data_IF_760978974737
#
_entry.id   IF_760978974737
#
_cell.length_a   1.000
_cell.length_b   1.000
_cell.length_c   1.000
_cell.angle_alpha   90.00
_cell.angle_beta   90.00
_cell.angle_gamma   90.00
#
_symmetry.space_group_name_H-M   'P 1'
#
loop_
_entity.id
_entity.type
_entity.pdbx_description
1 polymer ?
#
# COMPACT_ATOMS: atom_id res chain seq x y z
N UNK A 1 65.84 27.41 32.15
CA UNK A 1 65.10 26.14 31.19
C UNK A 1 63.39 26.12 32.27
N UNK A 2 63.35 26.07 33.56
CA UNK A 2 62.41 26.13 34.16
C UNK A 2 60.95 26.78 34.01
N UNK A 3 61.62 28.73 33.76
CA UNK A 3 60.29 29.09 33.66
C UNK A 3 59.84 29.18 32.19
N UNK A 4 60.67 28.62 31.43
CA UNK A 4 60.22 28.66 29.92
C UNK A 4 58.89 27.13 29.72
N UNK A 5 59.14 26.09 30.82
CA UNK A 5 58.28 25.18 30.93
C UNK A 5 56.54 26.09 31.44
N UNK A 6 56.94 26.61 32.82
CA UNK A 6 55.68 27.07 33.05
C UNK A 6 54.53 27.92 32.29
N UNK A 7 55.15 28.81 31.17
CA UNK A 7 54.82 29.25 30.42
C UNK A 7 54.15 28.82 29.25
N UNK A 8 54.90 27.79 28.97
CA UNK A 8 54.42 26.43 28.02
C UNK A 8 53.34 26.12 28.53
N UNK A 9 53.40 25.61 29.89
CA UNK A 9 52.11 24.88 30.49
C UNK A 9 50.73 25.45 30.76
N UNK A 10 51.13 26.90 31.61
CA UNK A 10 49.82 27.96 31.30
C UNK A 10 49.06 28.31 30.08
N UNK A 11 50.19 27.93 28.61
CA UNK A 11 49.38 28.49 27.02
C UNK A 11 48.78 27.31 26.87
N UNK A 12 49.33 26.13 27.03
CA UNK A 12 48.09 25.00 27.00
C UNK A 12 47.15 24.84 27.39
N UNK A 13 46.56 25.29 28.84
CA UNK A 13 45.72 25.14 30.21
C UNK A 13 44.94 26.24 29.40
N UNK A 14 45.23 27.22 28.82
CA UNK A 14 43.63 28.71 28.50
C UNK A 14 43.31 28.25 27.14
N UNK A 15 44.14 27.48 26.61
CA UNK A 15 43.47 26.83 24.86
C UNK A 15 42.37 25.41 25.24
N UNK A 16 42.59 24.98 26.38
CA UNK A 16 41.52 24.01 26.69
C UNK A 16 40.00 24.37 27.40
N UNK A 17 40.30 25.53 27.64
CA UNK A 17 39.05 26.12 28.13
C UNK A 17 38.10 27.20 27.66
N UNK A 18 38.50 27.37 26.30
CA UNK A 18 37.86 27.87 25.17
C UNK A 18 37.02 27.20 24.57
N UNK A 19 37.29 25.92 24.52
CA UNK A 19 36.29 24.88 23.35
C UNK A 19 34.66 24.58 23.65
N UNK A 20 34.61 25.03 24.84
CA UNK A 20 32.88 24.67 25.21
C UNK A 20 31.84 25.87 25.58
N UNK A 21 31.76 26.27 24.84
CA UNK A 21 30.81 27.44 24.96
C UNK A 21 30.04 27.53 23.21
N UNK A 22 30.11 26.45 22.82
CA UNK A 22 28.87 26.19 22.01
C UNK A 22 27.48 26.48 22.44
N UNK A 23 27.05 27.41 22.52
CA UNK A 23 25.50 27.64 23.24
C UNK A 23 24.72 26.47 21.82
N UNK A 24 24.47 25.77 21.95
CA UNK A 24 23.67 24.94 21.54
C UNK A 24 21.80 25.78 20.79
N UNK A 25 21.39 25.91 20.28
CA UNK A 25 20.41 26.53 19.79
C UNK A 25 19.55 25.73 20.51
N UNK A 26 19.14 26.52 21.69
CA UNK A 26 18.03 25.25 22.45
C UNK A 26 16.74 25.77 21.74
N UNK A 27 16.41 24.90 21.28
CA UNK A 27 14.90 24.88 20.24
C UNK A 27 14.12 25.68 21.53
N UNK A 28 13.05 26.54 21.15
CA UNK A 28 12.49 27.03 22.34
C UNK A 28 10.57 26.10 21.59
N UNK A 29 10.32 25.36 22.27
CA UNK A 29 9.46 24.79 22.04
C UNK A 29 8.14 25.52 22.07
N UNK A 30 7.36 25.33 21.28
CA UNK A 30 6.04 25.80 21.11
C UNK A 30 5.23 25.78 22.40
N UNK A 31 4.66 26.77 22.80
CA UNK A 31 4.08 26.58 24.25
C UNK A 31 2.73 25.51 23.55
N UNK A 32 2.30 24.23 24.43
CA UNK A 32 1.09 23.49 24.11
C UNK A 32 1.79 22.69 22.85
N UNK A 33 2.78 22.43 22.33
CA UNK A 33 3.03 21.85 21.13
C UNK A 33 3.26 20.04 21.97
N UNK A 34 2.65 19.17 21.20
CA UNK A 34 2.68 17.75 21.11
C UNK A 34 4.32 17.40 20.75
N UNK A 35 5.03 17.99 19.56
CA UNK A 35 5.57 17.77 18.56
C UNK A 35 5.59 16.33 18.17
N UNK A 36 4.31 16.27 17.47
CA UNK A 36 4.37 14.47 16.44
C UNK A 36 4.96 14.87 15.35
N UNK A 37 5.23 13.03 15.09
CA UNK A 37 5.95 13.27 14.42
C UNK A 37 5.29 11.65 13.35
N UNK A 38 5.30 11.39 12.60
CA UNK A 38 4.44 10.10 12.12
C UNK A 38 6.28 9.22 11.94
N UNK A 39 6.33 7.96 12.09
CA UNK A 39 7.53 7.09 12.18
C UNK A 39 8.19 7.01 10.75
N UNK A 40 7.13 7.60 9.61
CA UNK A 40 7.56 7.26 8.07
C UNK A 40 6.85 8.31 7.40
N UNK A 41 7.49 8.60 6.56
CA UNK A 41 6.19 9.19 5.28
C UNK A 41 5.36 7.99 4.38
N UNK A 42 5.92 6.81 4.48
CA UNK A 42 5.29 5.66 3.97
C UNK A 42 4.78 4.84 5.07
N UNK A 43 3.48 3.97 5.00
CA UNK A 43 3.54 3.10 5.77
C UNK A 43 2.70 1.86 5.15
N UNK A 44 3.02 0.65 4.82
CA UNK A 44 2.75 -0.53 4.14
C UNK A 44 2.25 -1.47 4.80
N UNK A 45 0.74 -1.65 4.60
CA UNK A 45 -0.01 -3.05 5.61
C UNK A 45 -0.12 -4.10 4.64
N UNK A 46 -0.02 -5.06 5.00
CA UNK A 46 -0.90 -6.31 4.81
C UNK A 46 -2.25 -6.68 5.47
N UNK A 47 -3.05 -7.13 5.11
CA UNK A 47 -4.60 -6.72 5.40
C UNK A 47 -4.90 -7.92 5.86
N UNK A 48 -5.30 -8.69 7.16
CA UNK A 48 -5.28 -10.01 7.05
C UNK A 48 -6.78 -10.26 8.07
N UNK A 49 -7.40 -11.23 7.97
CA UNK A 49 -8.57 -11.14 8.79
C UNK A 49 -8.65 -11.29 10.07
N UNK A 50 -7.67 -11.54 10.94
CA UNK A 50 -7.27 -11.97 11.84
C UNK A 50 -7.42 -10.52 12.62
N UNK A 51 -6.90 -9.44 11.46
CA UNK A 51 -6.57 -8.55 12.40
C UNK A 51 -8.27 -7.23 12.97
N UNK A 52 -8.99 -7.99 12.61
CA UNK A 52 -10.28 -7.83 12.77
C UNK A 52 -10.70 -6.22 11.80
N UNK A 53 -10.47 -6.74 10.71
CA UNK A 53 -11.03 -5.61 9.12
C UNK A 53 -10.77 -3.80 10.08
N UNK A 54 -9.60 -3.76 9.99
CA UNK A 54 -8.80 -2.59 10.42
C UNK A 54 -7.37 -2.86 10.45
N UNK A 55 -6.81 -1.35 10.11
CA UNK A 55 -5.16 -1.47 9.84
C UNK A 55 -5.05 -0.43 10.92
N UNK A 56 -4.15 -0.32 12.07
CA UNK A 56 -3.61 0.89 12.92
C UNK A 56 -2.22 1.03 12.78
N UNK A 57 -2.62 2.42 12.66
CA UNK A 57 -1.61 3.64 12.29
C UNK A 57 -1.08 4.32 13.90
N UNK A 58 0.13 4.27 13.95
CA UNK A 58 0.97 5.33 14.56
C UNK A 58 1.58 6.82 14.69
N UNK A 59 1.26 7.47 15.72
CA UNK A 59 2.01 9.06 15.93
C UNK A 59 2.61 8.76 17.21
N UNK A 60 3.75 9.67 16.62
CA UNK A 60 4.73 9.39 18.08
C UNK A 60 5.12 10.93 18.32
N UNK A 61 5.47 11.31 19.99
CA UNK A 61 5.31 12.52 20.14
C UNK A 61 6.40 12.65 20.85
N UNK A 62 7.06 13.93 20.70
CA UNK A 62 8.61 14.14 22.04
C UNK A 62 7.83 15.06 23.39
N UNK A 63 7.02 15.35 23.30
CA UNK A 63 6.19 16.11 24.53
C UNK A 63 5.88 15.50 25.29
N UNK A 64 5.93 14.49 26.11
CA UNK A 64 4.98 13.81 26.64
C UNK A 64 4.13 14.61 28.21
N UNK A 65 4.30 15.53 28.20
CA UNK A 65 4.18 16.23 29.16
C UNK A 65 2.51 16.63 29.19
N UNK A 66 1.97 15.76 30.00
CA UNK A 66 0.55 16.43 30.11
C UNK A 66 -0.48 15.37 29.03
N UNK A 67 -1.93 15.26 28.72
CA UNK A 67 -2.77 14.62 27.95
C UNK A 67 -2.59 15.53 26.93
N UNK A 68 -2.38 15.14 25.64
CA UNK A 68 -3.11 16.16 24.48
C UNK A 68 -3.62 14.94 23.29
N UNK A 69 -4.21 16.25 22.79
CA UNK A 69 -5.21 15.18 21.02
C UNK A 69 -4.76 15.91 20.00
N UNK A 70 -4.50 14.99 19.24
CA UNK A 70 -3.56 15.87 17.96
C UNK A 70 -4.71 15.25 16.55
N UNK A 71 -4.89 16.45 16.21
CA UNK A 71 -6.25 16.04 14.70
C UNK A 71 -5.11 16.24 13.57
N UNK A 72 -5.79 15.32 12.31
CA UNK A 72 -5.49 14.82 11.34
C UNK A 72 -6.93 14.94 10.07
N UNK A 73 -5.89 15.01 9.25
CA UNK A 73 -6.91 15.51 8.22
C UNK A 73 -6.78 13.55 6.78
N UNK A 74 -8.14 13.57 6.42
CA UNK A 74 -8.26 12.35 5.35
C UNK A 74 -8.17 12.40 4.33
N UNK A 75 -6.99 12.23 3.44
CA UNK A 75 -7.35 12.19 1.85
C UNK A 75 -7.63 10.91 0.84
N UNK A 76 -8.36 10.20 0.87
CA UNK A 76 -8.84 9.34 0.99
C UNK A 76 -8.80 8.53 -0.78
N UNK A 77 -8.28 8.21 -1.31
CA UNK A 77 -7.67 7.32 -2.60
C UNK A 77 -8.93 6.74 -3.29
N UNK A 78 -9.61 6.21 -1.97
CA UNK A 78 -10.32 4.55 -2.38
C UNK A 78 -11.74 4.63 -2.02
N UNK A 79 -12.49 5.85 -2.58
CA UNK A 79 -13.76 5.98 -2.85
C UNK A 79 -15.12 5.57 -1.48
N UNK A 80 -13.95 6.01 -0.47
CA UNK A 80 -15.02 5.42 1.26
C UNK A 80 -14.25 4.39 1.76
N UNK A 81 -13.94 3.36 1.17
CA UNK A 81 -13.37 2.27 1.84
C UNK A 81 -12.82 1.80 2.84
N UNK A 82 -11.81 3.09 3.22
CA UNK A 82 -11.44 3.15 4.26
C UNK A 82 -11.80 4.59 5.49
N UNK A 83 -12.64 4.05 6.39
CA UNK A 83 -12.88 5.08 7.62
C UNK A 83 -12.07 4.65 8.91
N UNK A 84 -11.75 5.89 9.18
CA UNK A 84 -10.87 6.21 10.68
C UNK A 84 -11.61 6.15 11.54
N UNK A 85 -11.54 5.67 12.61
CA UNK A 85 -12.75 5.59 14.10
C UNK A 85 -12.56 6.62 14.70
N UNK A 86 -11.55 7.54 14.45
CA UNK A 86 -11.54 8.78 15.33
C UNK A 86 -10.82 9.83 14.46
N UNK A 87 -11.16 11.19 14.41
CA UNK A 87 -10.32 12.30 13.91
C UNK A 87 -9.10 12.56 14.91
N UNK A 88 -8.94 12.13 15.82
CA UNK A 88 -7.61 12.36 16.61
C UNK A 88 -6.55 10.92 17.19
N UNK A 89 -5.10 11.32 17.49
CA UNK A 89 -4.47 10.77 18.32
C UNK A 89 -4.55 11.19 19.49
N UNK A 90 -4.58 10.50 20.51
CA UNK A 90 -5.39 11.07 21.90
C UNK A 90 -3.62 10.12 22.78
N UNK A 91 -2.92 10.87 23.42
CA UNK A 91 -2.41 10.48 24.16
C UNK A 91 -2.55 11.12 25.58
N UNK A 92 -2.18 10.00 26.42
CA UNK A 92 -2.23 10.32 27.93
C UNK A 92 -1.22 11.00 28.24
N UNK A 93 -1.54 11.27 30.04
CA UNK A 93 -0.11 12.10 30.18
C UNK A 93 1.07 10.55 30.33
N UNK A 94 2.25 11.18 29.98
CA UNK A 94 3.47 10.48 29.86
C UNK A 94 3.56 9.59 28.74
N UNK A 95 2.30 9.13 27.96
CA UNK A 95 2.66 8.49 26.51
C UNK A 95 3.41 9.00 25.20
N UNK A 96 4.29 8.30 24.54
CA UNK A 96 5.16 9.05 23.56
C UNK A 96 4.41 8.15 22.29
N UNK A 97 3.48 7.41 22.06
CA UNK A 97 2.53 7.20 20.99
C UNK A 97 1.50 6.67 21.22
N UNK A 98 0.39 7.19 20.22
CA UNK A 98 -1.02 6.85 20.32
C UNK A 98 -1.31 6.64 18.69
N UNK A 99 -2.59 5.38 18.64
CA UNK A 99 -2.97 4.80 17.70
C UNK A 99 -4.31 5.24 17.23
N UNK A 100 -4.69 5.13 16.13
CA UNK A 100 -5.50 5.36 15.36
C UNK A 100 -5.81 4.21 14.56
N UNK A 101 -7.35 3.19 14.46
CA UNK A 101 -7.48 2.17 13.95
C UNK A 101 -8.46 3.32 12.30
N UNK A 102 -7.92 2.53 11.09
CA UNK A 102 -8.63 2.24 9.91
C UNK A 102 -8.97 1.54 9.98
N UNK A 103 -10.75 1.64 9.82
CA UNK A 103 -11.44 0.51 9.62
C UNK A 103 -11.71 0.35 7.79
N UNK A 104 -12.28 -0.61 7.83
CA UNK A 104 -12.91 -1.15 6.77
C UNK A 104 -14.21 -2.52 6.62
N UNK A 105 -15.12 -2.74 5.69
CA UNK A 105 -15.83 -3.21 5.71
C UNK A 105 -15.77 -4.54 6.14
N UNK A 106 -15.71 -5.20 5.25
CA UNK A 106 -15.03 -6.61 5.03
C UNK A 106 -14.10 -6.74 3.80
N UNK A 107 -12.79 -7.80 4.57
CA UNK A 107 -11.55 -8.01 4.17
C UNK A 107 -12.22 -8.70 2.40
N UNK A 108 -12.77 -9.61 2.14
CA UNK A 108 -13.27 -10.35 1.05
C UNK A 108 -14.04 -9.67 -0.13
N UNK A 109 -14.42 -8.37 0.12
CA UNK A 109 -14.21 -7.01 -0.88
C UNK A 109 -12.94 -6.45 -1.44
N UNK A 110 -11.47 -6.88 -1.01
CA UNK A 110 -10.90 -6.63 -1.50
C UNK A 110 -9.91 -8.14 -2.09
N UNK A 111 -9.66 -7.24 -3.28
CA UNK A 111 -9.16 -8.20 -4.22
C UNK A 111 -7.56 -8.07 -3.86
N UNK A 112 -6.37 -7.99 -5.22
CA UNK A 112 -5.05 -8.29 -4.95
C UNK A 112 -4.52 -7.19 -4.94
N UNK A 113 -5.06 -5.45 -5.19
CA UNK A 113 -4.94 -4.20 -5.85
C UNK A 113 -4.51 -3.66 -4.14
N UNK A 114 -3.43 -2.63 -4.40
CA UNK A 114 -3.06 -1.75 -3.62
C UNK A 114 -4.53 -0.81 -3.64
N UNK A 115 -4.52 -0.25 -2.32
CA UNK A 115 -5.16 0.71 -1.83
C UNK A 115 -4.48 1.78 -1.08
N UNK A 116 -4.55 3.24 -1.31
CA UNK A 116 -4.15 4.01 -0.59
C UNK A 116 -4.92 5.11 -0.06
N UNK A 117 -4.16 5.83 0.94
CA UNK A 117 -4.79 6.81 1.97
C UNK A 117 -3.69 7.38 2.43
N UNK A 118 -4.38 9.12 2.94
CA UNK A 118 -2.89 10.15 3.27
C UNK A 118 -3.73 10.46 4.97
N UNK A 119 -2.41 10.82 5.45
CA UNK A 119 -2.89 11.07 6.73
C UNK A 119 -2.68 12.10 6.64
N UNK A 120 -2.90 13.82 7.05
CA UNK A 120 -1.92 14.82 7.50
C UNK A 120 -2.02 15.40 8.87
N UNK A 121 -1.30 15.88 9.38
CA UNK A 121 -1.11 16.16 11.16
C UNK A 121 -2.22 17.76 10.85
N UNK A 122 -2.88 18.00 10.97
CA UNK A 122 -4.13 19.29 11.01
C UNK A 122 -3.44 20.54 11.17
N UNK A 123 -2.47 20.69 12.41
CA UNK A 123 -2.18 21.67 13.41
C UNK A 123 -0.65 21.20 12.64
N UNK A 124 0.24 22.39 12.03
CA UNK A 124 2.00 22.00 11.66
C UNK A 124 2.67 22.48 12.82
N UNK A 125 1.73 23.38 14.09
CA UNK A 125 2.25 23.72 15.15
C UNK A 125 2.31 22.45 16.47
N UNK A 126 2.23 21.23 15.97
CA UNK A 126 1.87 20.35 16.62
C UNK A 126 3.25 19.31 16.31
N UNK A 127 3.45 19.39 15.25
CA UNK A 127 4.83 19.05 14.88
C UNK A 127 5.95 19.87 14.29
N UNK A 128 6.70 18.17 14.62
CA UNK A 128 8.30 18.30 15.50
C UNK A 128 8.96 19.13 14.11
N UNK A 129 10.05 19.92 14.76
CA UNK A 129 10.69 20.79 13.69
C UNK A 129 11.29 20.14 12.46
N UNK A 130 11.86 18.77 12.59
CA UNK A 130 11.81 18.10 11.76
C UNK A 130 11.29 16.37 12.31
N UNK A 131 10.21 16.80 12.12
CA UNK A 131 9.13 15.70 11.84
C UNK A 131 8.05 15.26 10.54
N UNK A 132 7.87 14.67 10.85
CA UNK A 132 7.09 13.47 9.36
C UNK A 132 5.35 14.14 9.39
N UNK A 133 5.10 15.11 8.94
CA UNK A 133 3.30 15.53 9.42
C UNK A 133 2.15 14.83 8.06
N UNK A 134 2.96 14.13 7.38
CA UNK A 134 1.97 13.61 6.54
C UNK A 134 2.39 12.00 6.46
N UNK A 135 1.39 10.88 6.31
CA UNK A 135 1.63 9.72 6.01
C UNK A 135 1.29 8.95 4.43
N UNK A 136 1.59 8.59 3.63
CA UNK A 136 0.99 7.66 2.94
C UNK A 136 0.75 6.52 2.93
N UNK A 137 -0.59 6.02 3.34
CA UNK A 137 -0.83 4.53 3.91
C UNK A 137 -1.12 3.49 2.53
N UNK A 138 -0.43 2.78 2.43
CA UNK A 138 -0.54 1.35 1.38
C UNK A 138 -0.98 0.33 1.92
N UNK A 139 -1.83 -0.17 1.60
CA UNK A 139 -2.90 -1.22 2.56
C UNK A 139 -3.23 -2.34 1.42
N UNK A 140 -2.64 -3.41 1.64
CA UNK A 140 -2.82 -4.31 0.36
C UNK A 140 -3.57 -6.24 1.38
N UNK A 141 -4.95 -6.47 0.59
CA UNK A 141 -4.91 -7.70 1.27
C UNK A 141 -4.16 -8.83 0.93
N UNK A 142 -3.06 -9.41 1.69
CA UNK A 142 -2.93 -10.49 2.00
C UNK A 142 -2.90 -11.80 1.31
N UNK A 143 -2.35 -12.27 0.18
CA UNK A 143 -2.83 -13.60 -1.03
C UNK A 143 -1.89 -14.31 -0.53
N UNK A 144 -1.61 -14.96 -0.26
CA UNK A 144 -0.61 -16.55 -0.44
C UNK A 144 -0.97 -17.31 -1.47
N UNK A 145 -0.80 -17.12 -2.54
CA UNK A 145 -0.46 -18.50 -3.64
C UNK A 145 -0.35 -19.65 -3.49
N UNK A 146 -1.41 -20.41 -3.73
CA UNK A 146 -1.53 -22.21 -4.18
C UNK A 146 -1.21 -22.53 -5.33
N UNK A 147 -0.57 -22.76 -5.74
CA UNK A 147 -0.32 -23.59 -7.30
C UNK A 147 -1.20 -24.66 -7.54
N UNK A 148 -1.96 -24.85 -8.86
CA UNK A 148 -2.97 -25.48 -9.25
C UNK A 148 -2.23 -26.41 -9.89
N UNK A 149 -1.95 -25.75 -11.16
CA UNK A 149 -1.58 -26.20 -12.40
C UNK A 149 -1.05 -25.65 -13.38
N UNK A 150 -0.26 -26.09 -14.31
CA UNK A 150 -0.23 -25.14 -16.10
C UNK A 150 -0.90 -25.83 -16.89
N UNK A 151 -1.61 -24.72 -17.48
CA UNK A 151 -2.41 -24.77 -18.38
C UNK A 151 -2.26 -24.16 -20.02
N UNK A 152 -2.84 -23.64 -20.70
CA UNK A 152 -2.46 -22.60 -21.74
C UNK A 152 -3.52 -21.76 -22.18
N UNK A 153 -3.26 -20.64 -21.98
CA UNK A 153 -3.90 -19.57 -22.27
C UNK A 153 -3.67 -18.94 -23.84
N UNK A 154 -4.72 -18.13 -24.56
CA UNK A 154 -4.22 -18.03 -26.07
C UNK A 154 -5.23 -16.33 -25.79
N UNK A 155 -4.72 -15.21 -26.65
CA UNK A 155 -4.94 -14.09 -26.53
C UNK A 155 -5.72 -13.80 -27.44
N UNK A 156 -6.58 -13.76 -27.75
CA UNK A 156 -7.32 -12.51 -29.80
C UNK A 156 -6.23 -11.07 -29.69
N UNK A 157 -6.14 -10.80 -28.47
CA UNK A 157 -5.15 -9.42 -28.86
C UNK A 157 -4.16 -9.64 -29.11
N UNK A 158 -3.08 -10.66 -28.80
CA UNK A 158 -1.85 -11.07 -29.32
C UNK A 158 -1.65 -12.12 -30.61
N UNK A 159 -2.86 -12.86 -30.65
CA UNK A 159 -3.21 -13.73 -31.82
C UNK A 159 -2.01 -14.94 -31.49
N UNK A 160 -1.75 -15.03 -29.98
CA UNK A 160 -1.53 -16.20 -29.98
C UNK A 160 -1.33 -16.92 -28.65
N UNK A 161 -0.50 -17.59 -28.42
CA UNK A 161 -1.05 -18.55 -27.02
C UNK A 161 0.83 -18.85 -26.41
N UNK A 162 0.12 -19.25 -25.23
CA UNK A 162 1.51 -20.08 -24.20
C UNK A 162 1.06 -20.68 -22.98
N UNK A 163 2.36 -21.25 -22.35
CA UNK A 163 1.74 -21.80 -20.98
C UNK A 163 1.27 -20.55 -20.35
N UNK A 164 0.85 -21.02 -19.56
CA UNK A 164 0.13 -19.97 -18.15
C UNK A 164 0.11 -20.59 -17.08
N UNK A 165 1.18 -20.66 -15.75
CA UNK A 165 0.13 -20.95 -14.74
C UNK A 165 -1.18 -20.50 -13.91
N UNK A 166 -1.60 -21.58 -13.44
CA UNK A 166 -3.01 -20.99 -12.50
C UNK A 166 -2.49 -20.99 -10.73
N UNK A 167 -3.01 -20.14 -10.20
CA UNK A 167 -3.01 -20.22 -8.61
C UNK A 167 -4.32 -19.91 -8.32
N UNK A 168 -4.29 -20.55 -6.94
CA UNK A 168 -5.67 -19.72 -6.06
C UNK A 168 -5.30 -19.15 -4.64
N UNK A 169 -5.72 -18.55 -3.47
CA UNK A 169 -5.25 -18.05 -2.60
C UNK A 169 -5.22 -19.09 -1.22
N UNK A 170 -4.91 -19.29 -0.45
CA UNK A 170 -4.85 -19.72 0.85
C UNK A 170 -6.25 -19.26 1.84
N UNK A 171 -5.82 -17.54 1.67
CA UNK A 171 -7.11 -16.17 2.51
C UNK A 171 -8.68 -16.35 1.60
N UNK A 172 -8.45 -16.80 0.35
CA UNK A 172 -9.44 -16.70 -0.59
C UNK A 172 -9.72 -17.88 -1.50
N UNK A 173 -10.53 -19.22 -1.25
CA UNK A 173 -9.92 -20.27 -2.13
C UNK A 173 -10.41 -20.11 -3.24
N UNK A 174 -11.50 -19.31 -3.59
CA UNK A 174 -12.19 -19.05 -4.47
C UNK A 174 -11.77 -17.90 -5.61
N UNK A 175 -10.61 -17.46 -5.35
CA UNK A 175 -9.49 -16.45 -5.85
C UNK A 175 -9.25 -17.01 -6.63
N UNK A 176 -8.41 -16.87 -8.03
CA UNK A 176 -7.71 -17.45 -8.97
C UNK A 176 -6.60 -16.40 -9.69
N UNK A 177 -5.56 -16.93 -9.92
CA UNK A 177 -5.04 -15.82 -10.41
C UNK A 177 -3.73 -16.20 -11.64
N UNK A 178 -3.73 -15.79 -12.61
CA UNK A 178 -3.26 -16.37 -13.49
C UNK A 178 -2.02 -14.90 -13.41
N UNK A 179 -0.74 -15.71 -13.37
CA UNK A 179 0.25 -14.80 -12.73
C UNK A 179 1.39 -13.88 -13.95
N UNK A 180 1.93 -12.41 -14.05
CA UNK A 180 2.04 -12.19 -15.12
C UNK A 180 1.50 -12.63 -16.43
N UNK A 181 -0.06 -13.00 -16.97
CA UNK A 181 -0.55 -13.32 -18.13
C UNK A 181 -0.47 -12.81 -19.58
N UNK A 182 -0.39 -11.21 -19.13
CA UNK A 182 -0.18 -10.72 -20.28
C UNK A 182 1.29 -9.51 -20.76
N UNK A 183 1.44 -9.47 -19.28
CA UNK A 183 2.64 -8.78 -19.53
C UNK A 183 3.36 -8.84 -17.89
N UNK A 184 4.83 -9.08 -17.68
CA UNK A 184 5.38 -9.56 -16.79
C UNK A 184 5.03 -8.43 -15.31
N UNK A 185 4.48 -9.23 -14.26
CA UNK A 185 4.24 -8.45 -13.24
C UNK A 185 3.11 -7.34 -12.89
N UNK A 186 1.90 -8.22 -14.33
CA UNK A 186 0.57 -8.01 -14.10
C UNK A 186 -0.45 -9.15 -13.86
N UNK A 187 -0.84 -9.55 -12.91
CA UNK A 187 -1.88 -10.62 -12.59
C UNK A 187 -3.51 -10.63 -13.07
N UNK A 188 -3.89 -11.28 -14.13
CA UNK A 188 -5.10 -11.49 -14.30
C UNK A 188 -6.05 -12.25 -12.97
N UNK A 189 -6.79 -11.72 -12.50
CA UNK A 189 -7.45 -12.26 -11.00
C UNK A 189 -9.10 -12.26 -11.36
N UNK A 190 -9.64 -13.62 -10.97
CA UNK A 190 -11.18 -13.88 -11.47
C UNK A 190 -11.59 -14.43 -9.84
N UNK A 191 -12.83 -14.43 -9.53
CA UNK A 191 -13.65 -15.36 -8.61
C UNK A 191 -14.06 -16.50 -8.87
N UNK A 192 -14.36 -17.65 -8.24
CA UNK A 192 -15.05 -18.54 -9.01
C UNK A 192 -16.63 -18.67 -7.89
N UNK A 193 -17.75 -18.58 -8.13
CA UNK A 193 -18.63 -18.87 -7.60
C UNK A 193 -19.83 -19.78 -8.57
N UNK A 194 -20.57 -20.77 -7.41
CA UNK A 194 -21.06 -21.48 -8.06
C UNK A 194 -20.45 -22.48 -9.08
N UNK A 195 -19.32 -22.99 -9.34
CA UNK A 195 -18.41 -23.33 -9.78
C UNK A 195 -18.27 -22.39 -11.49
N UNK A 196 -18.77 -21.31 -11.14
CA UNK A 196 -18.35 -20.41 -12.46
C UNK A 196 -17.46 -19.26 -12.48
N UNK A 197 -16.58 -19.00 -13.18
CA UNK A 197 -15.59 -17.95 -13.19
C UNK A 197 -16.38 -16.54 -13.14
N UNK A 198 -15.85 -15.77 -12.05
CA UNK A 198 -16.54 -14.23 -12.09
C UNK A 198 -15.23 -13.39 -12.53
N UNK A 199 -15.05 -12.60 -13.43
CA UNK A 199 -14.23 -11.52 -13.72
C UNK A 199 -15.12 -10.26 -12.85
N UNK A 200 -14.20 -9.29 -12.94
CA UNK A 200 -13.89 -8.49 -13.18
C UNK A 200 -14.83 -7.45 -14.15
N UNK A 201 -15.51 -6.53 -14.11
CA UNK A 201 -16.07 -5.94 -15.20
C UNK A 201 -15.05 -5.10 -15.84
N UNK A 202 -14.31 -4.87 -15.38
CA UNK A 202 -12.93 -4.46 -15.92
C UNK A 202 -11.68 -4.38 -15.21
N UNK A 203 -10.62 -4.81 -15.99
CA UNK A 203 -8.93 -4.73 -15.36
C UNK A 203 -7.97 -4.22 -16.34
N UNK A 204 -7.34 -3.36 -15.52
CA UNK A 204 -5.99 -3.58 -16.32
C UNK A 204 -4.98 -4.97 -17.05
N UNK A 205 -4.82 -4.74 -18.31
CA UNK A 205 -3.97 -5.91 -18.84
C UNK A 205 -2.26 -5.83 -18.57
N UNK A 206 -2.08 -4.83 -17.68
CA UNK A 206 -0.23 -4.66 -18.08
C UNK A 206 -0.03 -3.99 -19.03
N UNK A 207 -0.55 -3.96 -20.30
CA UNK A 207 -0.26 -3.80 -21.55
C UNK A 207 -0.71 -2.05 -21.60
N UNK A 208 0.58 -1.25 -22.51
CA UNK A 208 0.75 0.10 -22.36
C UNK A 208 0.75 -0.08 -24.13
N UNK A 209 0.02 1.10 -24.58
CA UNK A 209 -0.03 1.36 -26.00
C UNK A 209 0.23 2.58 -25.99
N UNK A 210 1.80 2.42 -27.24
CA UNK A 210 3.05 3.28 -27.27
C UNK A 210 1.76 4.96 -27.62
N UNK A 211 1.13 5.00 -28.51
CA UNK A 211 0.04 6.21 -28.50
C UNK A 211 -1.39 6.27 -27.80
N UNK A 212 -1.54 5.17 -27.27
CA UNK A 212 -3.09 5.39 -26.38
C UNK A 212 -3.03 5.29 -24.95
N UNK A 213 -1.67 4.80 -24.41
CA UNK A 213 -1.78 4.56 -22.85
C UNK A 213 -2.45 3.39 -22.53
N UNK A 214 -2.68 3.01 -21.27
CA UNK A 214 -3.27 1.82 -20.69
C UNK A 214 -3.93 1.09 -21.35
N UNK A 215 -4.06 -0.11 -21.44
CA UNK A 215 -4.97 -0.90 -22.11
C UNK A 215 -5.97 -1.83 -21.11
N UNK A 216 -7.18 -1.55 -21.29
CA UNK A 216 -8.19 -2.14 -20.47
C UNK A 216 -9.09 -3.61 -20.61
N UNK A 217 -8.84 -4.39 -20.59
CA UNK A 217 -10.06 -5.23 -21.00
C UNK A 217 -11.53 -5.41 -20.27
N UNK A 218 -12.22 -5.51 -20.71
CA UNK A 218 -13.47 -5.36 -20.23
C UNK A 218 -14.52 -6.69 -20.81
N UNK A 219 -14.20 -8.22 -19.62
CA UNK A 219 -14.93 -9.17 -19.91
C UNK A 219 -16.95 -8.74 -20.38
N UNK A 220 -17.28 -9.27 -20.98
CA UNK A 220 -18.56 -9.72 -21.78
C UNK A 220 -19.36 -11.27 -20.76
N UNK A 221 -19.16 -11.94 -21.08
CA UNK A 221 -19.45 -13.73 -20.70
C UNK A 221 -18.30 -14.68 -20.74
N UNK A 222 -18.60 -15.13 -19.55
CA UNK A 222 -17.52 -16.17 -19.19
C UNK A 222 -17.97 -17.62 -19.25
N UNK A 223 -17.35 -18.56 -20.14
CA UNK A 223 -17.95 -19.82 -20.10
C UNK A 223 -16.52 -20.77 -19.42
N UNK A 224 -17.44 -22.21 -19.20
CA UNK A 224 -16.29 -23.08 -19.07
C UNK A 224 -16.65 -24.34 -19.53
N UNK A 225 -16.32 -25.21 -20.80
CA UNK A 225 -17.22 -26.13 -21.96
C UNK A 225 -15.90 -27.11 -21.74
N UNK A 226 -15.87 -28.26 -21.46
CA UNK A 226 -14.77 -29.24 -21.71
C UNK A 226 -13.66 -28.95 -21.25
N UNK A 227 -13.79 -28.53 -20.34
CA UNK A 227 -12.00 -27.90 -19.60
C UNK A 227 -11.43 -26.47 -20.17
N UNK A 228 -12.06 -25.57 -21.09
CA UNK A 228 -11.40 -24.78 -21.47
C UNK A 228 -12.18 -23.36 -20.84
N UNK A 229 -11.78 -22.77 -20.17
CA UNK A 229 -12.70 -21.14 -19.98
C UNK A 229 -12.44 -20.42 -21.10
N UNK A 230 -13.66 -19.83 -21.81
CA UNK A 230 -13.98 -18.95 -22.58
C UNK A 230 -14.33 -17.56 -22.24
N UNK A 231 -13.31 -16.53 -22.56
CA UNK A 231 -13.75 -15.12 -22.03
C UNK A 231 -13.92 -14.28 -23.28
N UNK A 232 -15.43 -13.82 -23.62
CA UNK A 232 -15.98 -13.07 -24.34
C UNK A 232 -15.70 -12.20 -24.32
N UNK A 233 -14.41 -11.30 -24.39
CA UNK A 233 -14.28 -9.93 -24.77
C UNK A 233 -15.01 -8.61 -25.47
N UNK A 234 -15.62 -7.93 -24.85
CA UNK A 234 -16.46 -6.87 -25.25
C UNK A 234 -15.85 -5.69 -25.74
N UNK A 235 -14.35 -5.27 -25.12
CA UNK A 235 -13.71 -4.41 -25.29
C UNK A 235 -12.86 -4.08 -24.88
N UNK A 236 -11.61 -4.02 -25.42
CA UNK A 236 -9.91 -3.70 -25.74
C UNK A 236 -10.23 -1.60 -25.19
N UNK A 237 -10.12 -1.45 -23.98
CA UNK A 237 -10.16 -0.26 -24.10
C UNK A 237 -8.70 0.66 -23.38
N UNK A 238 -8.83 1.86 -23.90
CA UNK A 238 -8.10 3.06 -23.72
C UNK A 238 -8.67 3.96 -23.67
N UNK A 239 -7.75 5.44 -23.17
CA UNK A 239 -8.25 6.51 -22.86
C UNK A 239 -9.43 7.19 -24.00
N UNK A 240 -8.94 6.97 -25.20
CA UNK A 240 -9.43 7.67 -26.77
C UNK A 240 -9.78 6.68 -27.18
N UNK A 241 -10.69 5.25 -26.31
CA UNK A 241 -11.52 4.97 -27.48
C UNK A 241 -11.22 3.37 -27.08
N UNK A 242 -11.77 2.83 -27.61
CA UNK A 242 -11.44 0.80 -27.98
C UNK A 242 -11.16 0.55 -29.17
N UNK A 243 -10.47 -0.58 -29.20
CA UNK A 243 -10.15 -1.45 -30.14
C UNK A 243 -11.01 -2.73 -30.62
N UNK A 244 -12.37 -2.66 -30.12
CA UNK A 244 -13.35 -3.54 -30.22
C UNK A 244 -13.27 -5.03 -29.11
N UNK A 245 -13.81 -5.88 -29.33
CA UNK A 245 -13.62 -7.27 -28.94
C UNK A 245 -12.84 -8.31 -29.55
N UNK A 246 -12.61 -9.28 -28.61
CA UNK A 246 -12.07 -10.18 -29.26
C UNK A 246 -12.69 -11.62 -28.19
N UNK A 247 -12.05 -12.78 -28.15
CA UNK A 247 -12.48 -13.83 -27.60
C UNK A 247 -10.72 -14.34 -26.87
N UNK A 248 -10.77 -14.35 -25.69
CA UNK A 248 -9.82 -14.80 -25.21
C UNK A 248 -10.36 -16.37 -24.33
N UNK A 249 -9.19 -17.06 -24.47
CA UNK A 249 -9.47 -18.69 -23.91
C UNK A 249 -8.25 -18.97 -22.83
N UNK A 250 -8.74 -20.11 -21.57
CA UNK A 250 -7.55 -20.85 -20.79
C UNK A 250 -8.30 -22.01 -20.87
N UNK A 251 -7.25 -23.09 -21.32
CA UNK A 251 -7.30 -24.21 -21.16
C UNK A 251 -7.15 -24.89 -20.00
N UNK A 252 -7.66 -25.19 -19.17
CA UNK A 252 -7.41 -25.63 -17.71
C UNK A 252 -6.37 -26.70 -18.00
N UNK A 253 -5.63 -26.54 -16.17
CA UNK A 253 -4.84 -27.49 -15.93
C UNK A 253 -5.55 -28.56 -16.14
N UNK A 254 -4.58 -29.86 -16.47
CA UNK A 254 -5.23 -31.20 -16.56
C UNK A 254 -5.78 -31.94 -15.24
N UNK A 255 -6.77 -32.40 -15.19
CA UNK A 255 -8.06 -33.15 -14.29
C UNK A 255 -8.14 -31.91 -13.05
N UNK A 256 -8.31 -30.48 -13.26
CA UNK A 256 -8.73 -29.78 -12.78
C UNK A 256 -10.28 -28.82 -13.10
N UNK A 257 -11.06 -28.72 -12.48
CA UNK A 257 -12.69 -27.76 -12.85
C UNK A 257 -12.35 -26.93 -11.23
N UNK A 258 -13.66 -26.23 -11.83
CA UNK A 258 -13.90 -25.34 -11.36
C UNK A 258 -14.59 -25.89 -9.85
#
# INVERSE_FOLDING_TARGET
MKKIFYISLAITALLLTGSCQRKGTIYDMPEGSALVSFPSDEAKFEMVAEDGNKITVALWRGNTKGAASVAFDVADKTDGVFKPAKSTFDFADGENIAYVDIKYDDINDFGGETYSLVLTIADEKQVSPSGIDEVTISAQRKLTRKFVGTGIYYSDWYEEEWEQDLYTTVEAPNLYILPSCWVDGTDFMFTVENHQPVWPASFFSGYVHSSYGNVYVYPDTVTVEDGVMYIQVKAYRVSAGSFGGGLEYFVLPEGFSF
#
